data_IF_312228323015
#
_entry.id   IF_312228323015
#
_cell.length_a   1.000
_cell.length_b   1.000
_cell.length_c   1.000
_cell.angle_alpha   90.00
_cell.angle_beta   90.00
_cell.angle_gamma   90.00
#
_symmetry.space_group_name_H-M   'P 1'
#
loop_
_entity.id
_entity.type
_entity.pdbx_description
1 polymer ?
#
# COMPACT_ATOMS: atom_id res chain seq x y z
N UNK A 1 10.32 -13.10 1.87
CA UNK A 1 9.29 -13.95 2.68
C UNK A 1 8.86 -13.42 4.00
N UNK A 2 9.84 -12.45 4.61
CA UNK A 2 9.39 -11.80 5.70
C UNK A 2 8.17 -11.16 5.75
N UNK A 3 7.92 -9.91 4.49
CA UNK A 3 7.43 -9.19 4.29
C UNK A 3 5.41 -9.45 4.79
N UNK A 4 5.03 -10.78 3.44
CA UNK A 4 3.99 -11.50 3.65
C UNK A 4 3.25 -11.54 4.81
N UNK A 5 4.33 -11.98 5.98
CA UNK A 5 3.92 -11.79 7.59
C UNK A 5 3.42 -11.02 8.31
N UNK A 6 4.03 -9.57 7.79
CA UNK A 6 4.15 -8.44 8.41
C UNK A 6 2.50 -7.91 8.22
N UNK A 7 1.84 -8.01 7.42
CA UNK A 7 0.77 -8.02 7.36
C UNK A 7 -0.43 -8.56 8.56
N UNK A 8 -0.23 -9.65 7.89
CA UNK A 8 -1.14 -10.85 8.56
C UNK A 8 -1.34 -10.53 10.42
N UNK A 9 0.40 -10.55 10.77
CA UNK A 9 0.64 -10.10 12.10
C UNK A 9 0.44 -8.34 12.50
N UNK A 10 -0.05 -8.14 11.67
CA UNK A 10 -0.48 -6.27 12.09
C UNK A 10 -2.07 -6.54 12.16
N UNK A 11 -2.79 -7.32 11.36
CA UNK A 11 -4.13 -7.26 11.29
C UNK A 11 -4.63 -8.01 12.58
N UNK A 12 -3.67 -9.19 13.39
CA UNK A 12 -4.41 -9.51 14.24
C UNK A 12 -3.82 -8.93 15.42
N UNK A 13 -3.04 -7.67 15.51
CA UNK A 13 -2.36 -7.64 16.22
C UNK A 13 -3.35 -6.11 17.48
N UNK A 14 -3.20 -6.30 18.49
CA UNK A 14 -3.68 -5.08 19.70
C UNK A 14 -2.88 -3.90 19.11
N UNK A 15 -4.06 -2.62 19.88
CA UNK A 15 -3.16 -1.57 19.76
C UNK A 15 -1.58 -1.46 20.33
N UNK A 16 -1.48 -1.88 21.24
CA UNK A 16 -0.02 -2.33 21.93
C UNK A 16 1.11 -2.61 20.91
N UNK A 17 0.72 -3.71 20.20
CA UNK A 17 1.44 -4.96 19.27
C UNK A 17 1.58 -3.96 18.38
N UNK A 18 0.31 -3.24 17.54
CA UNK A 18 0.55 -2.20 16.31
C UNK A 18 2.06 -0.97 16.50
N UNK A 19 1.80 -1.08 17.62
CA UNK A 19 3.11 0.53 17.72
C UNK A 19 4.45 -0.34 17.79
N UNK A 20 4.78 -1.40 18.84
CA UNK A 20 5.60 -2.14 18.97
C UNK A 20 6.05 -2.46 17.06
N UNK A 21 5.32 -3.09 15.98
CA UNK A 21 5.50 -3.15 15.24
C UNK A 21 6.28 -1.85 14.68
N UNK A 22 5.73 -0.66 14.64
CA UNK A 22 5.51 0.64 13.39
C UNK A 22 7.15 1.14 14.31
N UNK A 23 7.32 0.93 15.74
CA UNK A 23 8.93 1.25 16.20
C UNK A 23 9.65 -0.15 15.28
N UNK A 24 9.65 -1.23 15.17
CA UNK A 24 10.52 -2.10 14.55
C UNK A 24 10.77 -1.53 13.45
N UNK A 25 9.74 -1.20 12.50
CA UNK A 25 9.86 -0.81 11.36
C UNK A 25 9.90 0.69 10.66
N UNK A 26 10.21 1.57 11.36
CA UNK A 26 9.83 2.94 11.89
C UNK A 26 10.31 3.51 10.20
N UNK A 27 11.69 3.13 9.85
CA UNK A 27 11.59 3.19 8.52
C UNK A 27 11.88 2.60 7.37
N UNK A 28 10.78 1.53 7.28
CA UNK A 28 10.63 0.76 6.43
C UNK A 28 9.17 0.93 6.32
N UNK A 29 8.13 1.00 7.15
CA UNK A 29 6.99 0.84 7.45
C UNK A 29 6.27 1.15 6.28
N UNK A 30 6.27 2.25 5.99
CA UNK A 30 5.28 3.02 4.80
C UNK A 30 6.03 2.57 3.18
N UNK A 31 7.23 2.25 2.99
CA UNK A 31 7.94 1.31 2.12
C UNK A 31 7.13 0.20 1.73
N UNK A 32 6.35 -0.60 3.04
CA UNK A 32 6.35 -1.96 2.91
C UNK A 32 4.32 -1.56 2.45
N UNK A 33 4.10 -1.10 3.22
CA UNK A 33 2.55 -0.75 2.82
C UNK A 33 2.47 0.25 1.28
N UNK A 34 3.40 0.94 0.73
CA UNK A 34 3.08 1.04 -0.53
C UNK A 34 3.65 -0.37 -1.45
N UNK A 35 4.37 -0.97 -1.29
CA UNK A 35 4.62 -1.97 -1.93
C UNK A 35 3.54 -3.22 -1.88
N UNK A 36 2.82 -3.27 -0.67
CA UNK A 36 1.61 -4.10 -1.08
C UNK A 36 0.46 -2.98 -1.61
N UNK A 37 0.62 -2.14 -1.34
CA UNK A 37 -0.27 -1.27 -2.47
C UNK A 37 -0.07 -1.75 -4.17
N UNK A 38 0.97 -1.51 -4.74
CA UNK A 38 1.15 -1.75 -6.13
C UNK A 38 1.49 -3.58 -6.06
N UNK A 39 1.06 -4.21 -4.92
CA UNK A 39 1.16 -5.41 -5.40
C UNK A 39 -0.72 -6.07 -5.80
N UNK A 40 -1.06 -5.03 -4.90
CA UNK A 40 -3.02 -5.32 -5.37
C UNK A 40 -3.33 -4.53 -6.40
N UNK A 41 -2.73 -3.21 -7.19
CA UNK A 41 -3.10 -2.72 -7.94
C UNK A 41 -2.45 -3.73 -9.31
N UNK A 42 -1.75 -4.30 -9.14
CA UNK A 42 -0.82 -5.62 -10.27
C UNK A 42 -1.62 -6.61 -10.66
N UNK A 43 -2.54 -7.14 -8.90
CA UNK A 43 -3.34 -7.87 -9.11
C UNK A 43 -4.41 -7.93 -9.45
N UNK A 44 -5.05 -6.39 -9.22
CA UNK A 44 -6.36 -6.28 -10.12
C UNK A 44 -6.33 -6.23 -11.60
N UNK A 45 -4.91 -5.49 -12.34
CA UNK A 45 -4.67 -5.45 -13.52
C UNK A 45 -5.03 -6.95 -13.76
N UNK A 46 -4.20 -7.64 -13.75
CA UNK A 46 -3.94 -9.06 -13.75
C UNK A 46 -4.94 -9.55 -14.14
N UNK A 47 -5.90 -9.83 -13.33
CA UNK A 47 -7.25 -10.22 -13.39
C UNK A 47 -8.00 -9.89 -13.85
N UNK A 48 -8.54 -8.24 -14.44
CA UNK A 48 -8.87 -7.87 -15.48
C UNK A 48 -8.56 -8.32 -16.70
N UNK A 49 -7.09 -8.32 -17.48
CA UNK A 49 -6.57 -8.72 -18.26
C UNK A 49 -6.93 -10.25 -18.82
N UNK A 50 -7.15 -11.05 -17.71
CA UNK A 50 -7.45 -11.75 -17.51
C UNK A 50 -8.68 -12.58 -17.87
N UNK A 51 -9.93 -11.52 -17.56
CA UNK A 51 -11.11 -11.79 -17.75
C UNK A 51 -11.85 -11.11 -19.10
N UNK A 52 -10.92 -10.32 -19.46
CA UNK A 52 -11.53 -9.74 -20.73
C UNK A 52 -10.93 -10.50 -21.62
N UNK A 53 -10.00 -11.37 -21.47
CA UNK A 53 -9.16 -12.63 -22.48
C UNK A 53 -10.72 -13.29 -22.74
N UNK A 54 -11.44 -13.44 -21.75
CA UNK A 54 -11.94 -14.98 -22.05
C UNK A 54 -13.49 -14.49 -22.31
N UNK A 55 -13.80 -12.80 -22.08
CA UNK A 55 -15.15 -12.73 -23.23
C UNK A 55 -14.72 -12.11 -24.63
N UNK A 56 -13.40 -12.36 -25.25
CA UNK A 56 -13.55 -12.37 -26.33
C UNK A 56 -13.47 -14.34 -26.55
N UNK A 57 -14.52 -14.62 -26.84
CA UNK A 57 -14.46 -15.62 -27.07
C UNK A 57 -14.28 -16.26 -28.86
N UNK A 58 -13.51 -17.34 -28.96
CA UNK A 58 -12.74 -17.96 -30.28
C UNK A 58 -13.21 -17.42 -31.81
N UNK A 59 -13.56 -15.94 -31.99
CA UNK A 59 -13.90 -15.60 -33.32
C UNK A 59 -12.39 -14.50 -33.67
N UNK A 60 -11.44 -15.42 -33.89
CA UNK A 60 -10.24 -15.19 -34.06
C UNK A 60 -10.91 -13.89 -35.72
N UNK A 61 -11.18 -12.71 -35.80
CA UNK A 61 -11.60 -11.75 -36.71
C UNK A 61 -11.40 -10.85 -35.90
N UNK A 62 -9.87 -9.86 -35.46
CA UNK A 62 -10.01 -8.42 -35.57
C UNK A 62 -9.75 -8.07 -37.08
N UNK A 63 -11.13 -6.98 -36.93
CA UNK A 63 -11.40 -6.31 -37.91
C UNK A 63 -11.01 -5.07 -37.31
N UNK A 64 -9.93 -4.19 -38.01
CA UNK A 64 -9.67 -3.19 -37.63
C UNK A 64 -10.18 -2.17 -37.95
N UNK A 65 -11.08 -1.40 -37.52
CA UNK A 65 -11.77 -0.47 -37.59
C UNK A 65 -11.18 0.57 -37.09
N UNK A 66 -10.75 1.02 -38.69
CA UNK A 66 -9.53 2.59 -38.71
C UNK A 66 -10.41 3.70 -37.60
N UNK A 67 -9.59 3.97 -37.07
CA UNK A 67 -10.63 4.98 -36.03
C UNK A 67 -9.23 5.33 -34.65
N UNK A 68 -8.95 6.38 -35.04
CA UNK A 68 -8.49 7.46 -34.08
C UNK A 68 -7.15 5.92 -33.22
N UNK A 69 -6.11 6.46 -33.40
CA UNK A 69 -5.38 5.62 -32.64
C UNK A 69 -4.75 6.40 -31.25
N UNK A 70 -6.20 5.92 -30.27
CA UNK A 70 -5.99 6.08 -28.80
C UNK A 70 -4.33 5.04 -28.35
N UNK A 71 -3.51 5.17 -28.09
CA UNK A 71 -2.33 5.25 -27.64
C UNK A 71 -3.08 3.77 -26.04
N UNK A 72 -2.58 2.54 -26.73
CA UNK A 72 -2.62 1.52 -25.62
C UNK A 72 -2.14 1.51 -23.92
N UNK A 73 -1.22 1.93 -24.64
CA UNK A 73 0.39 2.59 -23.51
C UNK A 73 -0.36 3.36 -22.71
N UNK A 74 -0.88 4.59 -22.85
CA UNK A 74 -0.86 5.64 -22.70
C UNK A 74 -2.27 5.61 -21.20
N UNK A 75 -3.10 5.06 -22.05
CA UNK A 75 -4.20 4.38 -21.83
C UNK A 75 -4.31 3.60 -20.31
N UNK A 76 -3.27 2.23 -20.57
CA UNK A 76 -2.70 1.36 -19.60
C UNK A 76 -2.45 2.68 -18.42
N UNK A 77 -1.37 3.24 -18.72
CA UNK A 77 -0.67 4.37 -17.44
C UNK A 77 -1.59 4.71 -17.09
N UNK A 78 -2.71 5.82 -17.48
CA UNK A 78 -3.53 6.43 -16.27
C UNK A 78 -4.62 5.62 -15.88
N UNK A 79 -4.91 4.18 -16.20
CA UNK A 79 -5.50 2.98 -15.31
C UNK A 79 -5.27 2.65 -14.33
N UNK A 80 -3.51 2.70 -14.55
CA UNK A 80 -2.69 1.87 -12.99
C UNK A 80 -2.13 3.34 -12.00
N UNK A 81 -2.49 4.55 -12.50
CA UNK A 81 -2.46 5.92 -12.10
C UNK A 81 -3.95 5.59 -10.68
N UNK A 82 -5.08 5.84 -11.62
CA UNK A 82 -6.29 5.44 -11.16
C UNK A 82 -6.46 4.69 -10.35
N UNK A 83 -6.13 3.04 -10.54
CA UNK A 83 -6.35 2.20 -9.61
C UNK A 83 -5.59 2.54 -8.34
N UNK A 84 -4.36 3.01 -8.49
CA UNK A 84 -3.10 3.31 -7.26
C UNK A 84 -4.25 4.21 -6.18
N UNK A 85 -4.64 5.21 -7.10
CA UNK A 85 -5.01 6.13 -6.03
C UNK A 85 -6.47 6.01 -5.72
N UNK A 86 -7.21 5.03 -6.26
CA UNK A 86 -8.28 4.50 -5.49
C UNK A 86 -8.16 3.53 -4.44
N UNK A 87 -6.98 2.84 -4.46
CA UNK A 87 -6.59 2.06 -3.21
C UNK A 87 -5.99 2.91 -2.18
N UNK A 88 -5.47 3.61 -2.58
CA UNK A 88 -4.58 4.87 -1.43
C UNK A 88 -5.93 5.11 -0.13
N UNK A 89 -6.93 5.93 -1.60
CA UNK A 89 -8.25 6.69 -1.14
C UNK A 89 -9.09 5.68 -0.70
N UNK A 90 -9.34 4.75 -0.86
CA UNK A 90 -10.27 3.64 -0.96
C UNK A 90 -11.46 4.44 -0.96
N UNK A 91 -11.17 4.67 -2.25
CA UNK A 91 -12.48 5.19 -3.14
C UNK A 91 -12.85 4.65 -4.33
N UNK A 92 -13.74 3.77 -4.42
CA UNK A 92 -13.96 2.02 -5.30
C UNK A 92 -15.25 2.95 -6.16
N UNK A 93 -15.63 4.36 -6.16
CA UNK A 93 -16.65 4.72 -7.00
C UNK A 93 -16.14 4.71 -7.97
N UNK A 94 -17.09 4.63 -9.50
CA UNK A 94 -16.80 4.37 -10.66
C UNK A 94 -16.36 2.72 -11.10
N UNK A 95 -15.39 2.66 -11.90
CA UNK A 95 -15.33 1.24 -12.85
C UNK A 95 -13.55 0.68 -12.31
N UNK A 96 -13.18 1.10 -11.62
CA UNK A 96 -12.06 0.68 -11.32
C UNK A 96 -12.21 -0.44 -10.43
N UNK A 97 -13.09 -1.16 -10.18
CA UNK A 97 -13.41 -2.96 -9.64
C UNK A 97 -14.14 -3.45 -10.63
N UNK A 98 -14.46 -2.82 -11.88
CA UNK A 98 -15.00 -3.57 -13.01
C UNK A 98 -14.19 -4.84 -13.22
N UNK A 99 -14.64 -5.96 -13.72
CA UNK A 99 -14.28 -7.03 -14.44
C UNK A 99 -13.10 -7.67 -13.36
N UNK A 100 -13.25 -7.59 -11.99
CA UNK A 100 -12.68 -8.07 -11.20
C UNK A 100 -13.69 -9.04 -10.23
N UNK A 101 -12.75 -10.16 -10.21
CA UNK A 101 -14.12 -11.16 -9.63
C UNK A 101 -13.78 -11.21 -8.02
N UNK A 102 -12.42 -10.73 -7.64
CA UNK A 102 -12.22 -10.90 -6.21
C UNK A 102 -12.19 -9.34 -4.99
N UNK A 103 -13.32 -8.47 -6.48
CA UNK A 103 -13.27 -6.96 -5.74
C UNK A 103 -13.14 -6.89 -4.40
N UNK A 104 -14.14 -7.57 -3.40
CA UNK A 104 -14.35 -7.23 -2.22
C UNK A 104 -13.16 -7.87 -0.89
N UNK A 105 -12.18 -8.60 -1.66
CA UNK A 105 -11.23 -9.17 -1.05
C UNK A 105 -9.92 -7.83 -1.39
N UNK A 106 -10.22 -7.49 -2.54
CA UNK A 106 -9.15 -6.38 -2.53
C UNK A 106 -9.26 -4.67 -2.07
N UNK A 107 -10.46 -5.24 -2.09
CA UNK A 107 -11.28 -3.74 -1.21
C UNK A 107 -10.84 -3.29 0.21
N UNK A 108 -11.00 -4.99 1.13
CA UNK A 108 -11.08 -5.46 2.07
C UNK A 108 -9.34 -4.97 2.74
N UNK A 109 -8.50 -5.33 1.60
CA UNK A 109 -6.96 -5.14 1.82
C UNK A 109 -7.11 -3.09 1.66
N UNK A 110 -7.23 -3.45 1.16
CA UNK A 110 -6.92 -1.51 0.71
C UNK A 110 -7.55 -0.80 2.12
N UNK A 111 -8.44 -1.14 2.42
CA UNK A 111 -8.93 -0.92 4.20
C UNK A 111 -7.83 -0.84 5.02
N UNK A 112 -7.50 -2.14 4.93
CA UNK A 112 -6.00 -2.34 6.15
C UNK A 112 -4.99 -1.42 5.72
N UNK A 113 -4.58 -1.22 4.70
CA UNK A 113 -3.38 -0.87 4.39
C UNK A 113 -3.50 0.97 4.68
N UNK A 114 -4.67 1.51 4.08
CA UNK A 114 -5.28 2.68 4.59
C UNK A 114 -5.18 3.03 5.96
N UNK A 115 -5.48 1.70 6.79
CA UNK A 115 -5.35 2.04 8.40
C UNK A 115 -4.60 1.76 8.85
N UNK A 116 -2.84 1.11 8.70
CA UNK A 116 -1.85 1.17 8.28
C UNK A 116 -1.17 2.51 8.51
N UNK A 117 -1.21 3.03 7.42
CA UNK A 117 -0.76 4.42 7.47
C UNK A 117 -1.25 5.54 8.20
N UNK A 118 -2.40 5.39 8.47
CA UNK A 118 -3.06 5.90 9.67
C UNK A 118 -2.37 6.03 11.08
N UNK A 119 -2.45 4.83 11.39
CA UNK A 119 -1.87 4.43 12.38
C UNK A 119 -0.15 5.06 12.59
N UNK A 120 0.55 5.22 11.02
CA UNK A 120 1.80 5.26 10.80
C UNK A 120 1.85 6.73 11.11
N UNK A 121 1.09 7.35 10.81
CA UNK A 121 1.09 8.89 10.83
C UNK A 121 0.01 9.83 12.02
N UNK A 122 -0.44 8.99 12.84
CA UNK A 122 -0.90 9.14 14.12
C UNK A 122 0.65 9.02 15.00
N UNK A 123 1.38 7.89 14.49
CA UNK A 123 2.54 7.35 15.58
C UNK A 123 3.34 8.50 15.80
N UNK A 124 3.38 9.28 14.06
CA UNK A 124 4.44 10.27 13.97
C UNK A 124 4.29 12.04 14.36
N UNK A 125 2.91 11.75 14.60
CA UNK A 125 2.12 13.35 15.21
C UNK A 125 2.49 12.80 16.54
N UNK A 126 2.55 11.69 17.69
CA UNK A 126 2.31 11.84 19.07
C UNK A 126 4.12 12.12 19.10
N UNK A 127 5.15 11.60 18.44
CA UNK A 127 6.36 11.75 18.52
C UNK A 127 6.53 13.50 18.79
N UNK A 128 5.91 14.27 18.22
CA UNK A 128 5.94 15.83 18.77
C UNK A 128 5.53 16.18 19.73
N UNK A 129 4.93 15.04 20.48
CA UNK A 129 4.80 15.35 21.68
C UNK A 129 6.09 15.95 22.38
N UNK A 130 6.99 14.68 22.10
CA UNK A 130 7.99 14.49 22.72
C UNK A 130 8.87 15.48 23.55
N UNK A 131 8.75 16.91 22.56
CA UNK A 131 9.43 18.48 22.89
C UNK A 131 11.14 17.87 22.23
N UNK A 132 11.84 18.24 22.98
CA UNK A 132 13.40 18.61 22.76
C UNK A 132 13.69 16.74 22.87
N UNK A 133 13.08 15.72 23.27
CA UNK A 133 13.24 14.70 23.34
C UNK A 133 13.38 14.00 22.25
N UNK A 134 12.67 14.40 21.10
CA UNK A 134 11.72 13.69 19.78
C UNK A 134 13.18 13.98 18.87
N UNK A 135 14.23 14.66 18.70
CA UNK A 135 14.83 13.96 18.00
C UNK A 135 15.86 13.22 18.31
N UNK A 136 16.45 12.54 19.72
CA UNK A 136 17.10 11.83 19.96
C UNK A 136 15.88 10.52 20.26
N UNK A 137 14.80 10.40 20.41
CA UNK A 137 13.90 9.51 19.99
C UNK A 137 14.16 9.02 18.37
N UNK A 138 13.95 9.92 17.37
CA UNK A 138 13.90 9.83 16.41
C UNK A 138 15.09 9.30 15.42
N UNK A 139 16.07 9.27 16.30
CA UNK A 139 17.84 8.95 16.16
C UNK A 139 17.67 7.41 16.42
N UNK A 140 16.84 7.20 17.51
CA UNK A 140 16.69 6.15 17.77
C UNK A 140 15.96 4.64 17.06
N UNK A 141 14.93 5.48 17.07
CA UNK A 141 13.83 4.53 15.37
C UNK A 141 14.62 4.16 14.33
N UNK A 142 15.69 5.21 13.77
CA UNK A 142 16.32 4.99 12.69
C UNK A 142 17.65 4.15 12.77
N UNK A 143 17.91 3.71 13.74
CA UNK A 143 18.62 3.04 14.71
C UNK A 143 20.66 3.99 14.91
N UNK A 144 20.23 4.65 14.61
CA UNK A 144 21.54 6.17 14.13
C UNK A 144 22.15 5.89 15.95
N UNK A 145 21.55 6.18 16.70
CA UNK A 145 21.43 5.20 18.34
C UNK A 145 21.16 4.13 19.18
N UNK A 146 21.66 3.87 20.12
CA UNK A 146 21.25 3.05 20.93
C UNK A 146 21.08 3.17 22.31
N UNK A 147 20.03 2.78 23.16
CA UNK A 147 19.98 3.17 24.30
C UNK A 147 20.76 3.59 25.23
N UNK A 148 22.21 2.68 25.13
CA UNK A 148 23.63 3.38 25.73
C UNK A 148 23.87 4.54 25.60
N UNK A 149 23.97 4.89 24.06
CA UNK A 149 24.68 6.00 24.13
C UNK A 149 23.84 7.00 24.18
N UNK A 150 22.27 6.82 24.16
CA UNK A 150 21.54 7.75 24.49
C UNK A 150 21.85 8.34 26.37
N UNK A 151 21.91 7.05 26.96
CA UNK A 151 21.91 6.94 28.59
C UNK A 151 23.41 7.77 28.83
N UNK A 152 24.06 7.54 28.06
CA UNK A 152 25.80 8.28 27.96
C UNK A 152 25.81 10.09 27.85
N UNK A 153 24.97 10.25 27.27
CA UNK A 153 24.40 11.74 26.61
C UNK A 153 23.43 12.52 28.02
N UNK A 154 23.02 11.62 28.53
CA UNK A 154 21.92 12.56 29.60
C UNK A 154 22.59 12.17 30.62
N UNK A 155 23.68 11.79 31.27
CA UNK A 155 24.38 10.90 32.24
C UNK A 155 25.19 12.26 32.56
#
# INVERSE_FOLDING_TARGET
MAEKNLIKIYVNATSAKRVDIIIRHYTDFMGIVDGYTEGLRYMIECEKESNSRQDIGDLGVRVQTGGMTSDPTAKKAIRNVLTREALINCDFSGDVMDGVDRADEYMRDAYLLRDMRKDYELFRRQLCILGTEKETFEKYLCGEKNLVDIAEEQG
#
